data_IF_883524560005
#
_entry.id   IF_883524560005
#
_cell.length_a   1.000
_cell.length_b   1.000
_cell.length_c   1.000
_cell.angle_alpha   90.00
_cell.angle_beta   90.00
_cell.angle_gamma   90.00
#
_symmetry.space_group_name_H-M   'P 1'
#
loop_
_entity.id
_entity.type
_entity.pdbx_description
1 polymer ?
#
# COMPACT_ATOMS: atom_id res chain seq x y z
N UNK A 1 4.56 58.08 -53.43
CA UNK A 1 4.00 57.18 -53.13
C UNK A 1 4.81 56.22 -52.04
N UNK A 2 5.11 56.30 -50.73
CA UNK A 2 5.87 55.61 -49.94
C UNK A 2 5.44 53.69 -49.39
N UNK A 3 5.88 53.01 -49.55
CA UNK A 3 6.38 51.57 -49.50
C UNK A 3 5.29 51.59 -47.96
N UNK A 4 4.44 50.61 -47.32
CA UNK A 4 4.37 50.17 -46.10
C UNK A 4 5.15 49.04 -45.60
N UNK A 5 5.59 49.69 -44.83
CA UNK A 5 6.29 48.85 -43.75
C UNK A 5 5.30 47.07 -43.30
N UNK A 6 5.44 46.32 -43.97
CA UNK A 6 5.01 45.00 -43.02
C UNK A 6 5.50 45.05 -42.10
N UNK A 7 4.74 44.66 -40.61
CA UNK A 7 5.59 44.33 -39.70
C UNK A 7 5.46 42.75 -39.13
N UNK A 8 6.50 42.46 -39.71
CA UNK A 8 6.43 40.58 -39.63
C UNK A 8 6.45 40.48 -38.22
N UNK A 9 6.41 41.24 -37.13
CA UNK A 9 6.95 40.80 -35.50
C UNK A 9 5.14 39.97 -34.75
N UNK A 10 4.06 40.21 -35.60
CA UNK A 10 3.01 39.15 -34.73
C UNK A 10 3.18 37.55 -34.87
N UNK A 11 3.61 37.25 -36.09
CA UNK A 11 4.39 35.52 -36.11
C UNK A 11 5.13 35.15 -35.79
N UNK A 12 6.18 36.41 -35.25
CA UNK A 12 7.45 35.40 -34.40
C UNK A 12 6.80 35.89 -32.46
N UNK A 13 6.08 36.65 -32.40
CA UNK A 13 5.56 36.97 -31.16
C UNK A 13 4.47 35.60 -30.60
N UNK A 14 3.99 34.79 -31.54
CA UNK A 14 3.27 33.57 -31.50
C UNK A 14 3.56 32.44 -31.47
N UNK A 15 5.04 32.73 -31.98
CA UNK A 15 5.74 31.41 -31.67
C UNK A 15 6.95 30.93 -30.56
N UNK A 16 7.62 32.82 -30.14
CA UNK A 16 7.74 32.80 -28.75
C UNK A 16 7.14 32.14 -27.69
N UNK A 17 5.60 32.31 -27.86
CA UNK A 17 4.29 32.33 -26.76
C UNK A 17 4.09 30.74 -26.81
N UNK A 18 4.16 30.67 -27.79
CA UNK A 18 3.64 29.03 -27.90
C UNK A 18 4.55 27.89 -27.20
N UNK A 19 5.75 28.28 -27.67
CA UNK A 19 7.44 27.01 -27.30
C UNK A 19 7.13 27.66 -25.76
N UNK A 20 6.96 28.87 -25.15
CA UNK A 20 7.25 28.40 -23.72
C UNK A 20 6.51 27.48 -23.10
N UNK A 21 4.17 28.15 -23.43
CA UNK A 21 3.89 27.33 -23.13
C UNK A 21 3.99 25.33 -22.95
N UNK A 22 4.87 24.94 -24.21
CA UNK A 22 5.01 24.00 -24.28
C UNK A 22 6.26 23.13 -23.19
N UNK A 23 7.46 24.40 -23.18
CA UNK A 23 8.30 24.04 -22.14
C UNK A 23 7.80 24.05 -20.81
N UNK A 24 7.02 24.30 -20.32
CA UNK A 24 6.23 25.14 -18.91
C UNK A 24 5.22 23.98 -19.25
N UNK A 25 4.66 23.24 -20.52
CA UNK A 25 3.85 21.92 -19.87
C UNK A 25 4.51 20.73 -19.99
N UNK A 26 5.95 20.74 -20.58
CA UNK A 26 7.15 19.32 -20.46
C UNK A 26 7.19 19.45 -19.74
N UNK A 27 7.87 20.51 -18.38
CA UNK A 27 8.76 20.78 -17.15
C UNK A 27 7.46 20.34 -16.09
N UNK A 28 6.02 20.09 -15.82
CA UNK A 28 5.51 20.35 -15.05
C UNK A 28 4.99 18.67 -15.31
N UNK A 29 5.05 17.86 -16.54
CA UNK A 29 4.86 16.37 -16.78
C UNK A 29 6.44 15.80 -16.19
N UNK A 30 7.35 16.29 -16.20
CA UNK A 30 8.80 15.78 -16.07
C UNK A 30 8.50 15.73 -14.35
N UNK A 31 8.07 16.74 -13.90
CA UNK A 31 7.98 16.76 -12.56
C UNK A 31 6.81 16.35 -11.91
N UNK A 32 6.15 15.40 -12.62
CA UNK A 32 5.18 14.58 -11.91
C UNK A 32 5.75 13.32 -11.19
N UNK A 33 6.08 13.78 -9.46
CA UNK A 33 6.69 12.53 -9.09
C UNK A 33 5.57 11.72 -8.87
N UNK A 34 5.50 10.13 -9.65
CA UNK A 34 4.85 9.58 -9.22
C UNK A 34 4.49 9.31 -7.90
N UNK A 35 3.17 9.26 -7.40
CA UNK A 35 2.72 9.16 -5.81
C UNK A 35 3.62 8.37 -5.66
N UNK A 36 4.00 8.45 -4.60
CA UNK A 36 5.01 7.52 -3.67
C UNK A 36 3.87 6.14 -3.25
N UNK A 37 3.96 5.04 -3.65
CA UNK A 37 3.54 3.69 -3.00
C UNK A 37 3.50 4.23 -1.32
N UNK A 38 1.91 3.43 -1.17
CA UNK A 38 2.35 3.80 -0.09
C UNK A 38 3.19 3.17 0.92
N UNK A 39 4.12 3.77 1.51
CA UNK A 39 5.18 3.12 1.83
C UNK A 39 4.45 3.11 3.51
N UNK A 40 4.55 1.54 3.71
CA UNK A 40 3.78 1.00 4.66
C UNK A 40 4.34 1.76 5.94
N UNK A 41 3.37 2.40 6.57
CA UNK A 41 3.96 3.29 7.99
C UNK A 41 4.70 2.29 8.65
N UNK A 42 5.79 1.56 9.20
CA UNK A 42 6.60 0.42 9.69
C UNK A 42 5.83 0.89 11.21
N UNK A 43 4.40 0.67 11.54
CA UNK A 43 4.06 1.24 12.40
C UNK A 43 4.97 0.69 13.99
N UNK A 44 4.95 1.97 14.90
CA UNK A 44 5.64 2.31 15.98
C UNK A 44 5.98 0.78 16.79
N UNK A 45 4.86 -0.49 16.82
CA UNK A 45 4.82 -1.48 17.62
C UNK A 45 5.92 -3.02 16.85
N UNK A 46 6.73 -2.49 15.51
CA UNK A 46 7.28 -3.08 15.23
C UNK A 46 8.88 -2.78 16.05
N UNK A 47 8.91 -1.89 16.47
CA UNK A 47 10.15 -1.37 17.43
C UNK A 47 9.65 -1.94 18.92
N UNK A 48 8.68 -2.63 19.49
CA UNK A 48 8.43 -2.75 20.53
C UNK A 48 8.76 -4.21 21.25
N UNK A 49 8.63 -5.10 19.70
CA UNK A 49 8.74 -6.16 20.19
C UNK A 49 9.70 -6.79 18.79
N UNK A 50 10.86 -6.30 18.18
CA UNK A 50 12.16 -6.87 17.33
C UNK A 50 12.13 -8.64 16.97
N UNK A 51 12.01 -9.24 18.36
CA UNK A 51 12.22 -10.61 18.25
C UNK A 51 10.62 -11.35 17.31
N UNK A 52 9.54 -11.04 17.12
CA UNK A 52 8.30 -11.02 16.69
C UNK A 52 8.06 -10.98 14.98
N UNK A 53 8.34 -11.90 14.29
CA UNK A 53 8.87 -11.55 12.75
C UNK A 53 7.03 -11.48 12.05
N UNK A 54 7.37 -10.47 11.56
CA UNK A 54 6.10 -10.02 10.27
C UNK A 54 5.97 -10.72 9.35
N UNK A 55 5.08 -11.26 8.85
CA UNK A 55 4.58 -11.83 7.68
C UNK A 55 3.90 -11.31 6.68
N UNK A 56 4.67 -11.38 5.36
CA UNK A 56 3.73 -10.50 4.41
C UNK A 56 2.38 -11.35 3.94
N UNK A 57 1.29 -10.40 3.24
CA UNK A 57 -0.03 -11.21 3.00
C UNK A 57 0.27 -12.28 1.81
N UNK A 58 1.49 -12.71 1.05
CA UNK A 58 1.44 -13.03 0.05
C UNK A 58 1.99 -14.50 0.45
N UNK A 59 3.21 -14.51 1.76
CA UNK A 59 3.59 -15.77 2.38
C UNK A 59 2.30 -16.29 3.35
N UNK A 60 1.31 -15.40 4.01
CA UNK A 60 0.54 -15.99 4.34
C UNK A 60 -0.45 -16.45 3.57
N UNK A 61 -0.63 -16.36 2.23
CA UNK A 61 -1.51 -16.88 1.70
C UNK A 61 -1.09 -18.49 1.15
N UNK A 62 0.30 -17.96 0.67
CA UNK A 62 1.08 -19.33 0.21
C UNK A 62 0.98 -20.07 1.57
N UNK A 63 1.25 -20.16 2.60
CA UNK A 63 1.25 -21.04 3.66
C UNK A 63 0.12 -21.55 3.98
N UNK A 64 -1.12 -20.88 4.18
CA UNK A 64 -2.67 -21.24 4.35
C UNK A 64 -2.71 -22.56 3.11
N UNK A 65 -2.79 -21.92 2.11
CA UNK A 65 -2.67 -22.83 0.43
C UNK A 65 -2.10 -23.89 0.78
N UNK A 66 -0.68 -24.42 1.36
CA UNK A 66 -0.41 -24.85 1.57
C UNK A 66 -0.09 -26.16 3.03
N UNK A 67 -1.34 -25.66 3.48
CA UNK A 67 -1.93 -26.16 5.34
C UNK A 67 -0.74 -25.85 6.39
N UNK A 68 0.63 -25.30 5.63
CA UNK A 68 1.48 -25.37 6.65
C UNK A 68 1.79 -24.44 7.72
N UNK A 69 0.93 -23.45 7.33
CA UNK A 69 0.51 -22.30 8.82
C UNK A 69 -1.24 -22.45 9.07
N UNK A 70 -1.43 -22.14 10.47
CA UNK A 70 -2.69 -22.07 11.38
C UNK A 70 -2.65 -20.41 11.30
N UNK A 71 -3.63 -19.62 10.31
CA UNK A 71 -3.90 -18.48 10.81
C UNK A 71 -5.04 -18.15 11.83
N UNK A 72 -4.60 -16.87 12.80
CA UNK A 72 -5.27 -17.01 14.01
C UNK A 72 -5.76 -15.70 13.91
N UNK A 73 -7.26 -15.73 13.59
CA UNK A 73 -8.23 -13.73 14.31
C UNK A 73 -7.93 -13.54 15.50
N UNK A 74 -7.23 -12.93 16.05
CA UNK A 74 -7.41 -12.99 17.08
C UNK A 74 -7.70 -10.83 18.09
N UNK A 75 -9.11 -11.10 16.87
CA UNK A 75 -10.28 -9.79 16.83
C UNK A 75 -11.53 -10.54 17.56
N UNK A 76 -12.74 -9.71 18.07
CA UNK A 76 -13.24 -10.24 18.70
C UNK A 76 -14.23 -10.83 17.79
N UNK A 77 -14.51 -11.97 18.56
CA UNK A 77 -15.86 -12.60 17.60
C UNK A 77 -16.86 -12.17 16.45
N UNK A 78 -17.71 -11.20 17.02
CA UNK A 78 -18.64 -9.93 16.17
C UNK A 78 -17.51 -9.62 14.99
N UNK A 79 -16.37 -9.47 14.93
CA UNK A 79 -15.22 -8.76 14.08
C UNK A 79 -15.10 -9.66 13.05
N UNK A 80 -14.68 -10.78 13.59
CA UNK A 80 -14.26 -12.12 13.04
C UNK A 80 -16.10 -12.59 11.94
N UNK A 81 -17.14 -12.33 12.82
CA UNK A 81 -18.17 -12.66 11.89
C UNK A 81 -18.59 -12.06 10.96
N UNK A 82 -18.24 -10.55 10.63
CA UNK A 82 -18.35 -9.32 9.81
C UNK A 82 -17.27 -9.77 8.50
N UNK A 83 -16.38 -10.44 8.70
CA UNK A 83 -15.62 -10.50 7.95
C UNK A 83 -13.68 -11.11 8.39
N UNK A 84 -13.38 -12.14 7.77
CA UNK A 84 -12.02 -12.63 7.92
C UNK A 84 -11.38 -13.32 7.19
N UNK A 85 -10.25 -13.63 7.04
CA UNK A 85 -8.98 -14.28 6.39
C UNK A 85 -9.79 -15.69 5.84
N UNK A 86 -10.06 -16.26 4.65
CA UNK A 86 -10.81 -17.41 4.89
C UNK A 86 -9.67 -18.52 5.42
N UNK A 87 -10.02 -19.61 5.57
CA UNK A 87 -9.09 -20.40 6.83
C UNK A 87 -8.53 -20.18 7.87
N UNK A 88 -9.23 -18.67 8.23
CA UNK A 88 -8.55 -18.33 9.61
C UNK A 88 -9.61 -18.99 10.62
N UNK A 89 -8.90 -19.18 11.74
CA UNK A 89 -9.89 -19.76 12.88
C UNK A 89 -9.95 -18.13 13.87
N UNK A 90 -10.97 -18.53 14.69
CA UNK A 90 -10.90 -16.76 15.66
C UNK A 90 -10.88 -17.24 16.84
N UNK A 91 -9.75 -16.90 17.28
CA UNK A 91 -9.58 -16.85 19.08
C UNK A 91 -9.16 -15.19 19.50
N UNK A 92 -10.46 -15.11 20.40
CA UNK A 92 -10.12 -13.28 20.85
C UNK A 92 -8.90 -13.48 21.60
N UNK A 93 -8.22 -12.47 21.51
CA UNK A 93 -6.87 -12.07 22.68
C UNK A 93 -7.03 -12.69 23.87
N UNK A 94 -8.06 -12.13 24.37
CA UNK A 94 -8.86 -12.36 26.10
C UNK A 94 -8.79 -14.08 26.32
N UNK A 95 -8.65 -14.78 24.97
CA UNK A 95 -9.18 -16.09 24.89
C UNK A 95 -8.28 -17.02 25.30
N UNK A 96 -7.43 -16.51 24.01
CA UNK A 96 -6.31 -16.97 23.85
C UNK A 96 -5.09 -18.02 25.03
N UNK A 97 -5.03 -17.37 25.80
CA UNK A 97 -3.94 -18.17 26.91
C UNK A 97 -5.18 -19.55 27.46
N UNK A 98 -6.14 -19.18 27.33
CA UNK A 98 -6.66 -20.97 28.09
C UNK A 98 -7.30 -21.34 26.81
N UNK A 99 -7.27 -20.69 25.78
CA UNK A 99 -7.55 -22.04 23.94
C UNK A 99 -6.25 -22.70 23.60
N UNK A 100 -4.89 -22.26 23.83
CA UNK A 100 -3.94 -22.50 23.30
C UNK A 100 -3.61 -24.07 22.86
N UNK A 101 -4.03 -24.97 23.77
CA UNK A 101 -5.01 -26.32 23.28
C UNK A 101 -5.38 -27.07 21.97
N UNK A 102 -6.18 -25.57 21.36
CA UNK A 102 -6.83 -25.80 20.25
C UNK A 102 -5.81 -24.81 19.06
N UNK A 103 -4.71 -24.48 19.13
CA UNK A 103 -3.26 -24.20 18.24
C UNK A 103 -2.54 -26.11 18.01
N UNK A 104 -2.58 -26.25 16.57
CA UNK A 104 -1.83 -27.33 16.39
C UNK A 104 -0.39 -26.78 16.35
N UNK A 105 0.30 -27.32 17.22
CA UNK A 105 1.56 -26.77 17.69
C UNK A 105 2.80 -27.10 16.29
N UNK A 106 2.19 -28.13 15.48
CA UNK A 106 3.03 -28.88 14.26
C UNK A 106 3.31 -27.73 13.35
N UNK A 107 1.92 -26.84 13.15
CA UNK A 107 1.79 -26.13 12.19
C UNK A 107 2.54 -24.66 12.47
N UNK A 108 3.20 -23.51 11.57
CA UNK A 108 3.32 -21.93 12.13
C UNK A 108 2.08 -21.62 12.20
N UNK A 109 2.15 -21.00 13.66
CA UNK A 109 0.83 -20.00 13.77
C UNK A 109 1.22 -18.82 13.39
N UNK A 110 0.41 -17.63 12.75
CA UNK A 110 0.14 -16.69 12.63
C UNK A 110 -1.04 -16.07 12.80
N UNK A 111 -0.83 -15.07 13.45
CA UNK A 111 -1.69 -13.83 14.37
C UNK A 111 -2.03 -12.56 13.09
N UNK A 112 -3.56 -12.15 13.12
CA UNK A 112 -3.82 -10.78 13.01
C UNK A 112 -4.49 -10.29 13.98
N UNK A 113 -4.76 -9.27 13.91
CA UNK A 113 -5.58 -7.74 14.40
C UNK A 113 -5.22 -6.94 13.39
N UNK A 114 -6.74 -6.13 13.18
CA UNK A 114 -6.78 -4.75 12.73
C UNK A 114 -7.87 -4.33 13.01
#
# INVERSE_FOLDING_TARGET
MSPRKKNNSIPLLILLSGGLLLIIAAFMLANQNPPAAPTSEISSEEEIYPEIQRVSIDETRAALDSGSALVVDVRSAEAYQGSHISGAINIPLEELEVRLDELDQAKRIITYCT
#
